data_IF_303778950595
#
_entry.id   IF_303778950595
#
_cell.length_a   1.000
_cell.length_b   1.000
_cell.length_c   1.000
_cell.angle_alpha   90.00
_cell.angle_beta   90.00
_cell.angle_gamma   90.00
#
_symmetry.space_group_name_H-M   'P 1'
#
loop_
_entity.id
_entity.type
_entity.pdbx_description
1 polymer ?
#
# COMPACT_ATOMS: atom_id res chain seq x y z
N UNK A 1 -25.90 -15.66 -4.89
CA UNK A 1 -25.48 -14.23 -5.66
C UNK A 1 -24.55 -13.37 -5.38
N UNK A 2 -25.20 -12.41 -4.01
CA UNK A 2 -24.65 -11.60 -3.21
C UNK A 2 -22.90 -11.68 -3.24
N UNK A 3 -22.42 -12.94 -2.98
CA UNK A 3 -20.81 -13.29 -2.58
C UNK A 3 -20.02 -13.12 -4.31
N UNK A 4 -20.76 -13.89 -5.13
CA UNK A 4 -19.86 -13.65 -6.08
C UNK A 4 -19.82 -12.09 -6.61
N UNK A 5 -20.73 -11.17 -6.48
CA UNK A 5 -20.82 -9.62 -6.64
C UNK A 5 -20.00 -9.20 -6.04
N UNK A 6 -19.72 -9.24 -4.76
CA UNK A 6 -18.55 -8.85 -3.79
C UNK A 6 -17.39 -8.72 -4.52
N UNK A 7 -16.80 -10.46 -4.77
CA UNK A 7 -15.57 -10.98 -4.84
C UNK A 7 -15.14 -10.01 -6.02
N UNK A 8 -16.50 -9.80 -6.56
CA UNK A 8 -15.72 -9.35 -8.54
C UNK A 8 -15.65 -7.68 -8.19
N UNK A 9 -16.78 -7.18 -6.82
CA UNK A 9 -16.14 -5.81 -6.68
C UNK A 9 -14.78 -5.25 -5.71
N UNK A 10 -14.26 -6.44 -5.24
CA UNK A 10 -12.95 -6.32 -4.41
C UNK A 10 -12.14 -6.59 -5.77
N UNK A 11 -11.97 -7.28 -6.26
CA UNK A 11 -11.18 -7.25 -7.70
C UNK A 11 -11.06 -6.16 -8.24
N UNK A 12 -11.98 -5.67 -8.53
CA UNK A 12 -11.90 -4.22 -8.95
C UNK A 12 -11.17 -3.49 -8.66
N UNK A 13 -11.59 -3.15 -7.08
CA UNK A 13 -10.70 -2.37 -6.08
C UNK A 13 -9.28 -2.10 -6.45
N UNK A 14 -8.83 -3.78 -5.99
CA UNK A 14 -7.03 -3.92 -5.77
C UNK A 14 -6.69 -3.98 -7.32
N UNK A 15 -6.98 -4.36 -8.22
CA UNK A 15 -6.54 -4.13 -10.08
C UNK A 15 -6.38 -2.79 -9.95
N UNK A 16 -7.42 -2.19 -9.28
CA UNK A 16 -7.50 -0.72 -9.59
C UNK A 16 -6.02 0.32 -9.11
N UNK A 17 -6.43 -0.35 -7.68
CA UNK A 17 -5.06 0.57 -6.52
C UNK A 17 -4.16 -0.24 -7.27
N UNK A 18 -3.92 -1.31 -7.69
CA UNK A 18 -2.52 -2.18 -7.52
C UNK A 18 -1.93 -1.28 -9.27
N UNK A 19 -2.74 -1.16 -10.56
CA UNK A 19 -2.15 -0.89 -11.66
C UNK A 19 -1.93 0.88 -11.49
N UNK A 20 -2.81 1.74 -10.47
CA UNK A 20 -2.22 2.98 -11.00
C UNK A 20 -0.77 3.13 -10.23
N UNK A 21 -0.37 2.41 -8.87
CA UNK A 21 0.36 2.03 -8.08
C UNK A 21 1.23 1.94 -9.12
N UNK A 22 1.51 1.39 -9.94
CA UNK A 22 2.66 0.59 -11.05
C UNK A 22 2.78 1.70 -11.67
N UNK A 23 1.68 2.77 -12.21
CA UNK A 23 1.72 3.74 -13.38
C UNK A 23 2.52 4.28 -13.76
N UNK A 24 3.02 4.86 -11.80
CA UNK A 24 3.67 6.09 -11.39
C UNK A 24 4.74 6.14 -11.83
N UNK A 25 5.51 7.38 -12.37
CA UNK A 25 6.57 7.58 -12.73
C UNK A 25 7.71 8.51 -11.76
N UNK A 26 9.38 8.11 -12.06
CA UNK A 26 9.65 8.79 -11.21
C UNK A 26 9.65 10.41 -10.40
N UNK A 27 9.41 11.30 -11.11
CA UNK A 27 8.82 12.25 -11.08
C UNK A 27 7.22 13.02 -10.30
N UNK A 28 6.67 11.84 -10.52
CA UNK A 28 5.32 12.00 -9.79
C UNK A 28 5.66 11.23 -8.21
N UNK A 29 6.72 10.20 -8.35
CA UNK A 29 6.98 9.96 -7.08
C UNK A 29 7.55 11.16 -6.00
N UNK A 30 8.74 11.75 -6.51
CA UNK A 30 9.67 12.85 -6.54
C UNK A 30 8.30 14.08 -5.22
N UNK A 31 7.25 14.60 -6.51
CA UNK A 31 6.09 15.49 -6.43
C UNK A 31 5.15 14.61 -5.33
N UNK A 32 4.79 13.50 -5.19
CA UNK A 32 4.57 13.03 -3.47
C UNK A 32 5.06 13.06 -2.64
N UNK A 33 6.10 12.59 -2.32
CA UNK A 33 7.46 12.94 -1.66
C UNK A 33 7.46 14.25 -0.95
N UNK A 34 7.60 15.42 -1.46
CA UNK A 34 7.62 16.70 -1.77
C UNK A 34 6.37 17.38 -0.83
N UNK A 35 5.16 16.05 -1.47
CA UNK A 35 3.59 17.09 -0.99
C UNK A 35 3.41 16.33 0.59
N UNK A 36 4.21 14.85 0.86
CA UNK A 36 3.62 14.39 1.97
C UNK A 36 4.59 15.18 2.64
N UNK A 37 5.98 15.67 2.75
CA UNK A 37 7.03 16.07 3.38
C UNK A 37 6.28 17.36 3.66
N UNK A 38 5.63 18.31 3.16
CA UNK A 38 5.13 19.73 3.27
C UNK A 38 3.97 19.44 4.41
N UNK A 39 2.83 18.38 4.02
CA UNK A 39 2.16 18.02 4.53
C UNK A 39 1.99 17.95 6.13
N UNK A 40 2.93 16.96 6.27
CA UNK A 40 3.29 15.83 7.51
C UNK A 40 4.00 17.20 8.84
N UNK A 41 3.51 16.67 10.03
CA UNK A 41 4.13 17.56 11.02
C UNK A 41 5.42 17.75 11.56
N UNK A 42 6.10 18.00 12.15
CA UNK A 42 7.80 18.16 12.40
C UNK A 42 7.71 17.31 13.25
N UNK A 43 6.91 16.36 13.83
CA UNK A 43 7.06 15.09 14.81
C UNK A 43 7.38 14.38 13.99
N UNK A 44 6.65 13.71 12.78
CA UNK A 44 6.84 12.72 11.93
C UNK A 44 8.25 13.17 10.83
N UNK A 45 8.16 14.34 10.89
CA UNK A 45 9.39 14.76 10.18
C UNK A 45 11.01 13.92 10.68
N UNK A 46 10.81 14.58 12.02
CA UNK A 46 11.79 14.04 13.17
C UNK A 46 11.67 12.78 12.82
N UNK A 47 10.96 11.72 12.95
CA UNK A 47 10.61 10.43 13.05
C UNK A 47 11.17 9.73 11.90
N UNK A 48 11.07 10.32 10.54
CA UNK A 48 11.51 10.05 9.90
C UNK A 48 13.53 10.19 9.49
N UNK A 49 13.64 11.25 9.76
CA UNK A 49 15.09 12.41 9.91
C UNK A 49 16.07 10.80 11.02
N UNK A 50 15.26 10.94 12.01
CA UNK A 50 15.71 9.89 13.36
C UNK A 50 16.35 8.23 12.78
N UNK A 51 14.87 7.79 11.68
CA UNK A 51 14.91 6.44 11.11
C UNK A 51 16.15 6.60 9.85
N UNK A 52 15.76 7.52 9.18
CA UNK A 52 16.45 7.53 7.99
C UNK A 52 17.93 7.44 8.24
N UNK A 53 18.62 8.18 9.22
CA UNK A 53 19.91 9.37 9.23
C UNK A 53 20.09 9.72 8.42
N UNK A 54 19.01 11.09 8.26
CA UNK A 54 18.81 11.72 6.56
C UNK A 54 18.33 13.12 7.52
N UNK A 55 18.55 14.52 6.78
CA UNK A 55 18.53 15.61 7.13
C UNK A 55 18.13 15.95 6.40
N UNK A 56 16.57 17.30 6.90
CA UNK A 56 16.06 17.80 5.41
C UNK A 56 15.51 17.34 4.51
N UNK A 57 14.70 18.04 3.31
CA UNK A 57 14.12 16.92 2.34
C UNK A 57 15.06 17.29 1.41
N UNK A 58 15.71 18.28 0.65
CA UNK A 58 16.33 18.26 0.15
C UNK A 58 17.74 19.63 0.33
N UNK A 59 18.78 19.45 -0.04
CA UNK A 59 20.00 19.69 -0.33
C UNK A 59 19.49 21.50 0.26
N UNK A 60 19.05 21.78 -0.70
CA UNK A 60 18.79 23.01 -0.24
C UNK A 60 17.20 23.85 0.37
N UNK A 61 16.48 22.94 0.95
CA UNK A 61 15.49 22.98 1.67
C UNK A 61 15.46 22.74 2.99
N UNK A 62 16.74 23.22 3.19
CA UNK A 62 16.86 23.57 4.73
C UNK A 62 15.77 24.87 4.87
N UNK A 63 14.74 24.70 4.90
CA UNK A 63 13.69 25.88 5.36
C UNK A 63 13.93 25.96 6.73
N UNK A 64 13.51 27.20 6.90
CA UNK A 64 13.48 27.25 8.62
C UNK A 64 12.29 26.82 9.74
N UNK A 65 11.83 26.26 9.08
CA UNK A 65 10.70 25.28 9.59
C UNK A 65 10.67 23.59 9.93
N UNK A 66 11.82 23.10 9.44
CA UNK A 66 12.32 21.95 9.85
C UNK A 66 13.39 21.86 10.82
N UNK A 67 12.75 20.37 11.67
CA UNK A 67 13.21 20.59 12.83
C UNK A 67 14.99 20.47 13.29
N UNK A 68 15.53 20.64 13.79
CA UNK A 68 16.75 20.77 14.15
C UNK A 68 17.52 19.37 13.72
N UNK A 69 18.51 19.30 12.83
CA UNK A 69 19.07 17.60 12.69
C UNK A 69 20.13 17.63 13.74
N UNK A 70 20.63 18.54 14.83
CA UNK A 70 21.96 18.60 15.09
C UNK A 70 22.53 17.38 15.82
N UNK A 71 21.91 16.67 16.19
CA UNK A 71 21.78 15.36 17.20
C UNK A 71 22.08 14.06 16.17
N UNK A 72 21.42 14.11 14.42
CA UNK A 72 21.47 13.02 13.80
C UNK A 72 22.56 13.76 13.06
N UNK A 73 22.86 14.93 12.70
CA UNK A 73 24.12 15.26 11.94
C UNK A 73 25.35 14.98 12.83
N UNK A 74 25.47 14.47 14.50
CA UNK A 74 26.58 13.47 14.83
C UNK A 74 26.50 12.19 14.61
N UNK A 75 25.43 11.55 14.43
CA UNK A 75 25.46 9.98 14.14
C UNK A 75 25.60 9.52 12.79
N UNK A 76 25.32 10.60 11.81
CA UNK A 76 25.71 10.12 10.41
C UNK A 76 26.70 10.97 9.91
N UNK A 77 27.80 11.47 10.78
CA UNK A 77 29.14 11.95 10.41
C UNK A 77 30.06 11.19 11.49
N UNK A 78 29.46 10.26 12.29
CA UNK A 78 30.32 9.60 13.05
C UNK A 78 31.47 9.08 12.42
N UNK A 79 32.69 9.65 13.02
CA UNK A 79 34.17 9.28 12.54
C UNK A 79 34.72 10.14 11.70
N UNK A 80 33.61 10.89 11.01
CA UNK A 80 34.22 12.48 9.80
C UNK A 80 34.64 13.70 10.13
N UNK A 81 36.03 13.74 10.51
CA UNK A 81 36.37 14.60 10.98
C UNK A 81 36.81 16.05 9.27
N UNK A 82 35.74 16.90 9.83
CA UNK A 82 35.34 17.76 8.65
C UNK A 82 33.92 19.01 8.53
N UNK A 83 33.97 19.41 8.12
CA UNK A 83 32.34 20.01 7.82
C UNK A 83 31.60 18.96 6.75
N UNK A 84 31.03 18.04 7.66
CA UNK A 84 29.96 17.25 7.26
C UNK A 84 28.51 17.16 7.79
N UNK A 85 27.78 16.93 6.31
CA UNK A 85 26.85 16.96 5.84
C UNK A 85 25.66 16.06 5.96
N UNK A 86 25.02 15.80 6.66
CA UNK A 86 24.22 14.51 6.19
C UNK A 86 23.30 14.38 5.07
N UNK A 87 23.54 13.53 4.40
CA UNK A 87 22.57 13.00 3.05
C UNK A 87 20.56 13.82 3.00
N UNK A 88 20.29 14.05 1.82
CA UNK A 88 19.44 14.66 2.57
C UNK A 88 17.83 13.57 2.26
N UNK A 89 16.36 14.24 2.67
CA UNK A 89 15.72 12.74 2.74
C UNK A 89 15.74 12.18 1.90
N UNK A 90 15.34 13.15 0.52
CA UNK A 90 14.49 12.66 -0.40
C UNK A 90 14.91 11.32 -1.50
N UNK A 91 15.94 11.14 -1.58
CA UNK A 91 16.83 10.09 -2.24
C UNK A 91 16.04 8.56 -0.98
N UNK A 92 15.78 8.72 -0.12
CA UNK A 92 15.26 7.80 1.31
C UNK A 92 13.75 7.26 0.63
N UNK A 93 13.21 8.42 0.91
CA UNK A 93 12.36 8.51 0.74
C UNK A 93 11.45 7.96 -0.51
N UNK A 94 12.08 8.49 -2.12
CA UNK A 94 11.85 8.10 -3.31
C UNK A 94 12.08 6.49 -3.30
N UNK A 95 13.19 5.77 -2.77
CA UNK A 95 13.30 3.98 -2.49
C UNK A 95 12.27 3.17 -1.72
N UNK A 96 12.12 4.05 -0.70
CA UNK A 96 10.78 3.81 -0.33
C UNK A 96 9.36 3.73 -1.18
N UNK A 97 8.98 4.48 -1.56
CA UNK A 97 8.17 4.58 -2.50
C UNK A 97 7.85 4.04 -3.64
N UNK A 98 9.38 3.89 -4.10
CA UNK A 98 9.04 2.74 -5.18
C UNK A 98 9.12 1.27 -4.66
N UNK A 99 10.16 0.77 -3.55
CA UNK A 99 9.53 -0.43 -2.90
C UNK A 99 8.03 -0.60 -2.60
N UNK A 100 7.34 0.17 -1.84
CA UNK A 100 5.67 0.28 -1.65
C UNK A 100 5.19 -0.31 -3.36
N UNK A 101 5.46 0.35 -4.26
CA UNK A 101 4.43 0.23 -5.09
C UNK A 101 5.52 -0.71 -6.49
N UNK A 102 6.39 -1.46 -6.03
CA UNK A 102 6.85 -3.00 -6.35
C UNK A 102 6.10 -3.33 -5.62
N UNK A 103 5.90 -3.33 -4.53
CA UNK A 103 5.35 -4.37 -3.30
C UNK A 103 3.20 -4.40 -3.97
N UNK A 104 3.06 -3.56 -4.37
CA UNK A 104 1.57 -2.99 -5.06
C UNK A 104 1.58 -4.20 -6.35
N UNK A 105 2.66 -4.39 -7.10
CA UNK A 105 2.57 -5.25 -8.09
C UNK A 105 2.21 -6.56 -8.05
N UNK A 106 2.56 -7.24 -6.26
CA UNK A 106 1.95 -8.80 -5.85
C UNK A 106 0.41 -8.71 -5.71
N UNK A 107 -0.51 -7.78 -5.39
CA UNK A 107 -1.47 -6.89 -5.46
C UNK A 107 -2.48 -7.72 -6.87
N UNK A 108 -1.61 -7.23 -8.20
CA UNK A 108 -2.01 -8.16 -9.00
C UNK A 108 -2.02 -9.37 -9.19
N UNK A 109 -1.06 -9.74 -8.81
CA UNK A 109 -1.45 -11.60 -8.53
C UNK A 109 -2.30 -12.07 -7.84
N UNK A 110 -2.79 -11.66 -6.75
CA UNK A 110 -4.04 -11.80 -5.68
C UNK A 110 -5.39 -11.52 -6.59
N UNK A 111 -5.11 -10.27 -7.19
CA UNK A 111 -5.91 -10.08 -8.31
C UNK A 111 -6.48 -10.92 -9.06
N UNK A 112 -5.55 -11.56 -9.83
CA UNK A 112 -5.75 -12.88 -10.72
C UNK A 112 -6.28 -14.11 -10.08
N UNK A 113 -5.94 -14.46 -9.23
CA UNK A 113 -5.96 -15.58 -8.18
C UNK A 113 -7.99 -15.22 -8.05
N UNK A 114 -8.27 -14.35 -7.55
CA UNK A 114 -9.54 -13.73 -7.33
C UNK A 114 -10.42 -14.08 -8.37
N UNK A 115 -10.15 -13.64 -10.11
CA UNK A 115 -10.68 -14.17 -10.99
C UNK A 115 -10.69 -15.10 -11.50
N UNK A 116 -9.88 -15.99 -11.17
CA UNK A 116 -10.38 -17.09 -11.06
C UNK A 116 -10.95 -17.90 -10.44
N UNK A 117 -11.09 -17.53 -8.98
CA UNK A 117 -11.87 -18.12 -8.11
C UNK A 117 -13.38 -18.02 -8.16
N UNK A 118 -13.69 -16.24 -8.85
CA UNK A 118 -14.78 -15.69 -9.34
C UNK A 118 -15.63 -16.78 -10.73
N UNK A 119 -14.15 -16.83 -11.79
CA UNK A 119 -14.56 -18.15 -12.99
C UNK A 119 -14.94 -19.84 -12.10
N UNK A 120 -14.32 -19.73 -11.21
CA UNK A 120 -14.77 -21.52 -10.94
C UNK A 120 -15.73 -21.28 -10.19
N UNK A 121 -16.14 -20.42 -9.15
CA UNK A 121 -17.58 -20.10 -8.47
C UNK A 121 -18.54 -20.26 -9.48
N UNK A 122 -18.96 -19.39 -10.40
CA UNK A 122 -19.68 -19.34 -11.01
C UNK A 122 -19.96 -20.38 -12.36
N UNK A 123 -18.82 -21.40 -12.88
CA UNK A 123 -18.87 -22.86 -13.36
C UNK A 123 -19.26 -23.90 -12.65
N UNK A 124 -18.65 -23.57 -11.21
CA UNK A 124 -19.32 -24.60 -10.27
C UNK A 124 -20.60 -24.51 -10.38
N UNK A 125 -21.51 -23.25 -10.18
CA UNK A 125 -22.86 -22.79 -9.41
C UNK A 125 -23.45 -23.07 -11.24
N UNK A 126 -23.04 -23.17 -12.40
CA UNK A 126 -23.33 -23.40 -13.38
C UNK A 126 -23.76 -24.58 -14.22
N UNK A 127 -22.68 -25.80 -13.01
CA UNK A 127 -22.73 -26.90 -13.36
C UNK A 127 -23.49 -28.01 -12.14
N UNK A 128 -24.07 -27.04 -10.92
CA UNK A 128 -24.71 -27.56 -9.76
C UNK A 128 -26.30 -28.21 -10.67
N UNK A 129 -26.13 -29.29 -10.30
CA UNK A 129 -27.26 -30.10 -11.34
C UNK A 129 -28.61 -29.95 -11.18
N UNK A 130 -29.69 -30.20 -11.79
CA UNK A 130 -31.18 -30.30 -12.41
C UNK A 130 -32.08 -31.21 -11.17
N UNK A 131 -30.96 -32.12 -10.65
CA UNK A 131 -31.56 -33.55 -10.07
C UNK A 131 -31.89 -33.17 -8.27
N UNK A 132 -30.91 -32.36 -7.86
CA UNK A 132 -30.78 -32.18 -6.56
C UNK A 132 -32.01 -31.21 -6.23
N UNK A 133 -32.83 -31.92 -4.63
CA UNK A 133 -34.08 -31.16 -4.47
C UNK A 133 -33.39 -29.84 -3.71
N UNK A 134 -33.91 -28.65 -3.83
CA UNK A 134 -33.43 -27.70 -2.62
C UNK A 134 -33.36 -28.25 -1.04
N UNK A 135 -32.27 -28.34 -0.57
CA UNK A 135 -32.63 -28.54 0.73
C UNK A 135 -33.31 -27.41 1.55
N UNK A 136 -35.01 -27.84 1.93
CA UNK A 136 -36.05 -27.67 2.41
C UNK A 136 -35.49 -28.49 3.32
N UNK A 137 -35.74 -27.14 4.69
CA UNK A 137 -35.80 -27.68 6.16
C UNK A 137 -37.37 -28.51 5.95
N UNK A 138 -36.80 -29.77 6.27
CA UNK A 138 -38.14 -30.86 6.66
C UNK A 138 -37.93 -30.48 8.14
N UNK A 139 -39.42 -29.24 8.09
CA UNK A 139 -40.26 -29.44 9.63
C UNK A 139 -40.68 -30.42 9.84
N UNK A 140 -40.69 -31.30 10.36
CA UNK A 140 -41.66 -32.47 10.97
C UNK A 140 -43.03 -32.28 11.29
N UNK A 141 -43.80 -32.83 10.54
CA UNK A 141 -45.09 -32.52 10.48
C UNK A 141 -45.63 -33.85 11.68
N UNK A 142 -45.86 -33.42 12.80
CA UNK A 142 -46.55 -33.45 13.66
C UNK A 142 -47.63 -34.26 13.28
N UNK A 143 -47.98 -35.83 12.89
CA UNK A 143 -49.49 -35.83 13.01
C UNK A 143 -49.74 -36.46 14.58
N UNK A 144 -50.67 -35.83 14.67
CA UNK A 144 -51.68 -35.54 16.05
C UNK A 144 -52.75 -36.15 14.89
N UNK A 145 -52.74 -37.61 15.58
CA UNK A 145 -54.25 -38.63 15.69
C UNK A 145 -55.63 -37.64 15.82
#
# INVERSE_FOLDING_TARGET
>A
MQYMIVLFLLFLIQFSIASSCLAVNSEQQQEFAEEGWNRVPDSMRKEVQDTFLCCGFNLTSVSSNDPSCELIQKECCSGIAGNCQCPPCLYKLEDKINYAFKLCGLGIFFSFTELLAVFLARRYRNQQDPTCLPARAVFPKNYQY
#
